data_IF_176976763556
#
_entry.id   IF_176976763556
#
_cell.length_a   1.000
_cell.length_b   1.000
_cell.length_c   1.000
_cell.angle_alpha   90.00
_cell.angle_beta   90.00
_cell.angle_gamma   90.00
#
_symmetry.space_group_name_H-M   'P 1'
#
loop_
_entity.id
_entity.type
_entity.pdbx_description
1 polymer ?
#
# COMPACT_ATOMS: atom_id res chain seq x y z
N UNK A 1 -1.02 -23.96 1.28
CA UNK A 1 -2.64 -22.84 0.50
C UNK A 1 -3.69 -23.59 1.39
N UNK A 2 -4.02 -24.98 1.63
CA UNK A 2 -5.44 -25.42 2.23
C UNK A 2 -5.02 -25.27 3.73
N UNK A 3 -4.04 -24.99 4.26
CA UNK A 3 -3.70 -24.46 6.02
C UNK A 3 -4.09 -23.92 6.36
N UNK A 4 -3.46 -22.12 5.38
CA UNK A 4 -3.71 -21.09 5.34
C UNK A 4 -4.91 -20.36 5.31
N UNK A 5 -5.93 -21.17 4.10
CA UNK A 5 -7.05 -21.17 4.09
C UNK A 5 -8.21 -21.23 5.06
N UNK A 6 -7.98 -22.80 5.59
CA UNK A 6 -8.10 -23.30 7.22
C UNK A 6 -8.13 -21.65 8.45
N UNK A 7 -6.62 -21.57 8.20
CA UNK A 7 -6.25 -20.56 9.30
C UNK A 7 -7.14 -18.92 9.36
N UNK A 8 -6.95 -18.67 7.98
CA UNK A 8 -8.08 -17.46 7.86
C UNK A 8 -9.39 -17.37 7.47
N UNK A 9 -10.33 -17.97 8.59
CA UNK A 9 -11.44 -17.99 9.32
C UNK A 9 -12.33 -17.30 9.13
N UNK A 10 -11.44 -15.98 9.70
CA UNK A 10 -12.10 -14.58 10.15
C UNK A 10 -12.71 -13.74 9.48
N UNK A 11 -12.37 -13.80 8.10
CA UNK A 11 -13.15 -13.07 7.04
C UNK A 11 -14.06 -14.43 6.15
N UNK A 12 -14.40 -15.51 6.79
CA UNK A 12 -15.10 -16.75 6.04
C UNK A 12 -16.79 -16.07 5.68
N UNK A 13 -17.10 -15.11 6.82
CA UNK A 13 -18.51 -14.64 6.61
C UNK A 13 -18.00 -13.05 7.00
N UNK A 14 -18.98 -12.07 6.36
CA UNK A 14 -18.86 -10.81 6.16
C UNK A 14 -18.53 -10.49 7.26
N UNK A 15 -17.81 -9.13 8.43
CA UNK A 15 -17.65 -9.22 9.56
C UNK A 15 -18.52 -8.03 9.62
N UNK A 16 -19.79 -7.90 11.05
CA UNK A 16 -20.02 -6.76 11.43
C UNK A 16 -19.50 -5.88 11.37
N UNK A 17 -19.36 -4.43 10.45
CA UNK A 17 -18.86 -3.41 10.81
C UNK A 17 -19.77 -2.27 11.47
N UNK A 18 -19.49 -1.34 12.61
CA UNK A 18 -20.16 -0.49 13.35
C UNK A 18 -19.33 0.95 12.94
N UNK A 19 -19.70 2.02 13.21
CA UNK A 19 -19.41 3.02 13.16
C UNK A 19 -19.83 3.63 14.52
N UNK A 20 -18.44 3.93 15.37
CA UNK A 20 -18.36 4.34 16.89
C UNK A 20 -18.37 5.81 17.09
N UNK A 21 -19.05 6.41 17.45
CA UNK A 21 -19.25 8.06 17.92
C UNK A 21 -20.09 8.88 17.48
N UNK A 22 -20.52 9.90 18.12
CA UNK A 22 -21.42 11.24 17.78
C UNK A 22 -21.05 11.62 16.39
N UNK A 23 -21.15 11.76 15.39
CA UNK A 23 -20.20 12.03 14.23
C UNK A 23 -22.07 12.90 13.57
N UNK A 24 -23.00 12.48 14.16
CA UNK A 24 -24.44 13.12 13.73
C UNK A 24 -24.91 12.76 12.26
N UNK A 25 -23.82 11.89 11.92
CA UNK A 25 -23.84 11.43 9.82
C UNK A 25 -24.28 10.16 9.87
N UNK A 26 -25.27 9.56 9.12
CA UNK A 26 -25.17 8.31 8.87
C UNK A 26 -24.32 7.31 8.52
N UNK A 27 -24.09 6.12 8.86
CA UNK A 27 -23.04 5.18 7.99
C UNK A 27 -23.46 4.43 7.35
N UNK A 28 -24.68 4.26 6.87
CA UNK A 28 -25.23 4.04 5.34
C UNK A 28 -24.55 3.94 4.30
N UNK A 29 -23.74 5.21 3.90
CA UNK A 29 -23.44 5.08 2.70
C UNK A 29 -22.08 4.78 2.83
N UNK A 30 -21.29 4.50 3.94
CA UNK A 30 -20.09 3.70 4.38
C UNK A 30 -20.44 1.87 4.18
N UNK A 31 -21.46 1.59 5.06
CA UNK A 31 -21.17 -0.12 5.22
C UNK A 31 -22.69 -0.45 4.78
N UNK A 32 -23.77 -0.09 4.40
CA UNK A 32 -25.06 -0.47 3.41
C UNK A 32 -24.22 -1.30 2.27
N UNK A 33 -25.65 -2.20 1.47
CA UNK A 33 -24.66 -2.70 -0.06
C UNK A 33 -25.08 -1.72 -0.78
N UNK A 34 -24.39 -1.94 -1.33
CA UNK A 34 -23.53 -1.11 -2.75
C UNK A 34 -22.70 0.43 -2.01
N UNK A 35 -22.54 0.40 -1.03
CA UNK A 35 -21.98 1.20 -0.01
C UNK A 35 -20.72 1.32 -0.04
N UNK A 36 -19.55 2.35 0.02
CA UNK A 36 -18.32 2.29 -0.38
C UNK A 36 -17.36 1.12 -0.14
N UNK A 37 -17.71 0.81 0.92
CA UNK A 37 -17.09 -0.57 0.92
C UNK A 37 -17.38 -1.68 0.42
N UNK A 38 -18.56 -2.16 0.02
CA UNK A 38 -18.84 -3.31 -0.70
C UNK A 38 -18.55 -2.56 -2.20
N UNK A 39 -18.63 -1.54 -3.03
CA UNK A 39 -18.08 -1.02 -4.10
C UNK A 39 -16.64 -1.71 -4.33
N UNK A 40 -16.29 -1.15 -2.89
CA UNK A 40 -14.03 -1.42 -3.29
C UNK A 40 -14.11 -2.65 -2.62
N UNK A 41 -14.78 -3.61 -3.31
CA UNK A 41 -14.58 -4.87 -2.81
C UNK A 41 -14.01 -5.35 -1.36
N UNK A 42 -14.24 -4.80 -0.72
CA UNK A 42 -13.58 -4.70 1.05
C UNK A 42 -13.66 -5.89 1.40
N UNK A 43 -14.48 -6.73 1.26
CA UNK A 43 -14.40 -8.24 2.21
C UNK A 43 -13.70 -9.42 1.49
N UNK A 44 -13.75 -9.18 0.15
CA UNK A 44 -13.10 -10.33 -0.50
C UNK A 44 -11.52 -9.84 -0.61
N UNK A 45 -11.43 -8.61 -0.60
CA UNK A 45 -9.80 -8.42 -0.17
C UNK A 45 -9.29 -9.05 1.00
N UNK A 46 -10.01 -8.79 2.08
CA UNK A 46 -9.23 -8.33 2.98
C UNK A 46 -9.08 -10.15 3.96
N UNK A 47 -10.20 -11.22 2.90
CA UNK A 47 -10.19 -12.63 2.86
C UNK A 47 -9.09 -13.15 2.38
N UNK A 48 -8.43 -12.30 1.05
CA UNK A 48 -7.66 -12.85 0.79
C UNK A 48 -6.28 -12.16 1.55
N UNK A 49 -5.92 -10.99 1.71
CA UNK A 49 -5.43 -10.19 2.54
C UNK A 49 -5.12 -10.77 3.36
N UNK A 50 -5.94 -11.76 4.30
CA UNK A 50 -5.57 -12.18 5.60
C UNK A 50 -4.77 -13.61 5.28
N UNK A 51 -5.67 -14.74 4.10
CA UNK A 51 -4.76 -15.73 3.50
C UNK A 51 -3.02 -15.36 3.62
N UNK A 52 -2.45 -14.23 2.70
CA UNK A 52 -1.41 -14.23 2.23
C UNK A 52 -0.96 -13.68 3.54
N UNK A 53 -1.15 -13.35 4.88
CA UNK A 53 -0.69 -12.41 5.89
C UNK A 53 -0.66 -13.59 6.91
N UNK A 54 -1.26 -14.25 6.83
CA UNK A 54 -0.66 -15.77 7.55
C UNK A 54 0.29 -16.74 6.41
N UNK A 55 0.31 -16.51 5.39
CA UNK A 55 1.61 -17.59 4.73
C UNK A 55 2.83 -17.16 4.68
N UNK A 56 2.73 -15.55 3.94
CA UNK A 56 3.48 -14.60 4.35
C UNK A 56 4.16 -13.97 5.16
N UNK A 57 3.78 -14.09 6.70
CA UNK A 57 3.66 -12.83 7.73
C UNK A 57 3.47 -11.91 7.68
N UNK A 58 3.64 -11.24 6.60
CA UNK A 58 2.97 -9.41 5.94
C UNK A 58 2.13 -9.51 4.57
N UNK A 59 0.92 -8.46 4.29
CA UNK A 59 0.57 -8.30 3.23
C UNK A 59 0.77 -7.01 3.33
N UNK A 60 1.27 -6.25 2.13
CA UNK A 60 1.33 -4.59 1.58
C UNK A 60 -0.43 -4.15 0.92
N UNK A 61 -0.68 -3.08 1.45
CA UNK A 61 -2.05 -3.07 0.36
C UNK A 61 -1.93 -1.38 -0.21
N UNK A 62 -1.40 -1.38 -1.28
CA UNK A 62 -1.58 0.21 -1.91
C UNK A 62 -3.15 0.54 -2.15
N UNK A 63 -3.47 1.66 -1.91
CA UNK A 63 -4.35 2.61 -1.46
C UNK A 63 -4.41 3.63 -2.69
N UNK A 64 -5.55 3.30 -3.33
CA UNK A 64 -5.21 4.34 -4.86
C UNK A 64 -6.66 4.39 -5.13
N UNK A 65 -7.21 5.40 -5.92
CA UNK A 65 -8.76 5.94 -6.26
C UNK A 65 -9.10 5.72 -7.76
N UNK A 66 -10.20 5.09 -7.40
CA UNK A 66 -11.08 4.45 -8.32
C UNK A 66 -11.58 5.82 -9.38
N UNK A 67 -11.09 6.04 -10.85
CA UNK A 67 -12.28 7.31 -10.83
C UNK A 67 -13.09 6.65 -11.65
N UNK A 68 -13.22 5.34 -12.39
CA UNK A 68 -14.14 4.84 -12.74
C UNK A 68 -15.91 4.41 -11.80
N UNK A 69 -15.39 4.10 -10.77
CA UNK A 69 -16.06 3.63 -9.66
C UNK A 69 -16.57 4.61 -8.43
N UNK A 70 -16.16 5.63 -8.43
CA UNK A 70 -16.08 6.67 -7.00
C UNK A 70 -16.01 5.95 -6.09
N UNK A 71 -15.06 4.88 -5.40
CA UNK A 71 -14.30 4.06 -4.90
C UNK A 71 -13.27 4.32 -4.58
N UNK A 72 -12.35 3.43 -3.58
CA UNK A 72 -10.93 3.48 -3.11
C UNK A 72 -10.41 2.00 -4.10
N UNK A 73 -9.60 2.03 -4.74
CA UNK A 73 -8.73 0.67 -5.56
C UNK A 73 -8.00 0.12 -3.96
N UNK A 74 -7.82 -1.12 -4.21
CA UNK A 74 -7.19 -1.87 -2.98
C UNK A 74 -6.28 -2.62 -3.06
N UNK A 75 -5.30 -2.86 -3.81
CA UNK A 75 -4.37 -3.53 -4.57
C UNK A 75 -3.18 -3.83 -3.40
N UNK A 76 -3.60 -4.93 -3.50
CA UNK A 76 -2.72 -6.33 -2.29
C UNK A 76 -1.07 -6.53 -3.21
N UNK A 77 0.09 -6.48 -2.22
CA UNK A 77 1.12 -6.57 -3.14
C UNK A 77 1.93 -7.46 -1.83
N UNK A 78 2.47 -8.37 -2.37
CA UNK A 78 3.59 -9.60 -1.78
C UNK A 78 4.69 -8.73 -1.39
N UNK A 79 5.22 -8.78 -0.15
CA UNK A 79 6.29 -7.75 0.30
C UNK A 79 7.69 -8.03 0.04
N UNK A 80 7.67 -9.17 -1.24
CA UNK A 80 9.13 -9.49 -2.21
C UNK A 80 8.83 -7.57 -3.07
N UNK A 81 8.06 -7.38 -3.72
CA UNK A 81 7.65 -6.33 -4.08
C UNK A 81 8.11 -4.81 -3.17
N UNK A 82 8.19 -4.63 -2.03
CA UNK A 82 8.20 -3.38 -1.43
C UNK A 82 9.03 -3.94 -0.17
N UNK A 83 10.03 -2.11 -0.25
CA UNK A 83 10.75 -2.24 0.59
C UNK A 83 10.48 -0.63 1.47
N UNK A 84 10.66 -0.79 2.87
CA UNK A 84 10.42 0.72 3.29
C UNK A 84 11.25 0.90 4.74
N UNK A 85 11.30 2.11 5.45
CA UNK A 85 11.48 2.13 6.25
C UNK A 85 10.48 3.15 7.36
N UNK A 86 10.99 2.69 8.33
CA UNK A 86 10.17 3.53 9.68
C UNK A 86 10.59 4.77 10.48
N UNK A 87 10.53 5.52 10.96
CA UNK A 87 11.22 6.17 12.58
C UNK A 87 11.28 4.75 13.51
N UNK A 88 12.40 4.79 14.28
CA UNK A 88 12.54 4.12 15.64
C UNK A 88 11.31 4.73 16.61
N UNK A 89 10.68 5.27 16.77
CA UNK A 89 9.55 6.34 17.55
C UNK A 89 7.98 5.93 16.73
N UNK A 90 8.16 5.59 15.69
CA UNK A 90 6.75 5.51 15.16
C UNK A 90 6.82 4.34 13.76
N UNK A 91 7.26 2.78 14.38
CA UNK A 91 7.71 2.27 13.40
C UNK A 91 6.14 1.49 12.34
N UNK A 92 5.34 2.06 12.79
CA UNK A 92 3.93 1.68 12.15
C UNK A 92 3.70 2.34 10.88
N UNK A 93 4.17 3.65 10.77
CA UNK A 93 4.26 4.44 9.71
C UNK A 93 5.34 5.18 9.31
N UNK A 94 5.64 4.11 7.92
CA UNK A 94 6.64 4.05 7.15
C UNK A 94 6.74 5.33 6.39
N UNK A 95 8.06 6.34 6.46
CA UNK A 95 8.82 7.34 5.96
C UNK A 95 9.18 7.50 4.91
N UNK A 96 10.25 6.73 4.62
CA UNK A 96 9.99 5.81 3.59
C UNK A 96 9.86 4.38 2.63
N UNK A 97 9.33 4.31 1.68
CA UNK A 97 8.87 3.40 0.66
C UNK A 97 9.11 3.28 -0.62
N UNK A 98 9.39 2.10 -1.19
CA UNK A 98 9.23 1.86 -2.90
C UNK A 98 8.56 0.55 -3.05
N UNK A 99 8.01 0.41 -4.09
CA UNK A 99 7.31 -0.39 -4.69
C UNK A 99 7.86 -0.83 -6.09
N UNK A 100 8.45 -1.76 -6.10
CA UNK A 100 9.01 -2.89 -7.68
C UNK A 100 8.22 -2.81 -8.52
N UNK A 101 7.86 -2.57 -9.58
CA UNK A 101 6.75 -2.38 -10.80
C UNK A 101 7.26 -2.90 -11.82
N UNK A 102 6.80 -3.70 -13.11
CA UNK A 102 6.94 -4.08 -14.17
C UNK A 102 5.92 -3.31 -14.90
N UNK A 103 6.60 -2.72 -15.23
CA UNK A 103 5.80 -1.82 -16.32
C UNK A 103 6.41 -1.68 -18.13
N UNK A 104 5.25 -1.55 -19.07
CA UNK A 104 5.58 -1.15 -20.42
C UNK A 104 6.19 0.33 -20.56
N UNK A 105 7.58 0.36 -20.94
CA UNK A 105 8.03 1.57 -21.73
C UNK A 105 7.42 2.15 -22.11
N UNK A 106 7.15 3.30 -22.71
CA UNK A 106 5.59 3.84 -23.36
C UNK A 106 6.31 4.42 -24.37
N UNK A 107 7.35 4.48 -24.69
CA UNK A 107 8.62 4.86 -25.95
C UNK A 107 9.06 3.75 -26.85
N UNK A 108 9.64 2.55 -25.55
CA UNK A 108 10.54 1.40 -26.44
C UNK A 108 9.17 -0.01 -26.42
N UNK A 109 8.30 0.27 -25.96
CA UNK A 109 7.29 -1.01 -26.07
C UNK A 109 8.22 -2.33 -25.32
N UNK A 110 9.37 -1.98 -24.67
CA UNK A 110 9.68 -3.51 -23.77
C UNK A 110 9.59 -3.08 -21.75
N UNK A 111 9.17 -4.24 -21.30
CA UNK A 111 8.69 -3.98 -20.64
C UNK A 111 10.56 -4.25 -19.56
N UNK A 112 10.20 -3.29 -18.31
CA UNK A 112 11.11 -2.37 -17.63
C UNK A 112 10.92 -2.56 -16.24
N UNK A 113 11.84 -3.21 -15.10
CA UNK A 113 11.23 -2.98 -13.83
C UNK A 113 11.98 -1.48 -13.23
N UNK A 114 10.81 -1.06 -12.14
CA UNK A 114 10.49 0.91 -12.00
C UNK A 114 9.83 0.49 -10.60
N UNK A 115 10.80 1.28 -9.65
CA UNK A 115 10.24 1.81 -8.28
C UNK A 115 9.63 2.91 -8.55
N UNK A 116 7.91 2.79 -7.45
CA UNK A 116 7.67 3.63 -7.27
C UNK A 116 8.00 4.32 -6.08
N UNK A 117 8.33 5.47 -5.73
CA UNK A 117 9.37 5.93 -4.35
C UNK A 117 8.83 7.18 -3.75
N UNK A 118 8.35 6.75 -2.42
CA UNK A 118 7.51 7.66 -1.83
C UNK A 118 8.61 8.26 -0.36
N UNK A 119 8.92 9.54 -0.30
CA UNK A 119 10.14 9.85 0.65
C UNK A 119 10.06 10.93 1.51
N UNK A 120 9.40 10.46 2.75
CA UNK A 120 8.79 11.45 3.61
C UNK A 120 9.85 11.82 4.52
N UNK A 121 11.11 11.43 4.51
CA UNK A 121 12.57 11.52 5.51
C UNK A 121 13.24 12.75 5.91
N UNK A 122 12.99 13.46 4.48
CA UNK A 122 13.14 14.71 5.08
C UNK A 122 11.88 16.46 5.48
N UNK A 123 12.33 17.70 5.25
CA UNK A 123 11.11 18.47 5.63
C UNK A 123 9.70 18.28 4.25
N UNK A 124 10.77 18.28 3.03
CA UNK A 124 10.12 18.10 1.79
C UNK A 124 9.37 16.40 1.25
N UNK A 125 8.18 16.41 1.57
CA UNK A 125 8.09 15.26 1.03
C UNK A 125 8.34 15.00 -0.60
N UNK A 126 8.57 13.51 -1.02
CA UNK A 126 8.48 13.60 -2.49
C UNK A 126 8.44 12.01 -3.13
N UNK A 127 7.66 12.28 -4.32
CA UNK A 127 7.76 11.19 -4.99
C UNK A 127 7.94 11.20 -6.19
N UNK A 128 8.91 9.96 -6.71
CA UNK A 128 9.67 9.82 -8.30
C UNK A 128 9.20 8.22 -8.89
N UNK A 129 9.48 8.11 -9.76
CA UNK A 129 9.89 6.88 -10.64
C UNK A 129 11.47 6.91 -10.94
N UNK A 130 11.35 5.38 -10.25
CA UNK A 130 12.97 4.96 -11.06
C UNK A 130 12.76 3.90 -11.42
N UNK A 131 13.80 4.01 -12.75
CA UNK A 131 14.11 2.76 -13.56
C UNK A 131 14.70 1.90 -12.66
N UNK A 132 15.00 0.19 -12.94
CA UNK A 132 15.72 -0.38 -11.55
C UNK A 132 16.66 -1.86 -13.13
N UNK A 133 17.47 -1.48 -12.12
CA UNK A 133 18.88 -1.97 -12.71
C UNK A 133 18.31 -3.82 -12.29
N UNK A 134 19.44 -4.75 -12.60
CA UNK A 134 19.19 -6.35 -12.61
C UNK A 134 19.27 -6.51 -10.99
N UNK A 135 20.69 -5.93 -10.13
CA UNK A 135 20.76 -5.60 -9.22
C UNK A 135 19.82 -4.59 -8.52
N UNK A 136 19.17 -4.79 -9.11
CA UNK A 136 17.49 -3.56 -7.48
C UNK A 136 18.69 -2.41 -7.47
N UNK A 137 19.50 -1.94 -7.99
CA UNK A 137 19.87 -0.48 -8.25
C UNK A 137 19.20 0.69 -8.94
N UNK A 138 18.93 1.87 -8.23
CA UNK A 138 18.37 2.96 -8.95
C UNK A 138 18.70 3.29 -10.12
N UNK A 139 18.51 3.38 -11.35
CA UNK A 139 19.48 3.78 -12.93
C UNK A 139 18.78 5.36 -13.26
N UNK A 140 17.24 5.96 -13.51
CA UNK A 140 17.15 6.91 -14.11
C UNK A 140 15.42 7.21 -13.57
N UNK A 141 15.73 8.58 -13.54
CA UNK A 141 13.88 9.11 -12.96
C UNK A 141 13.54 8.77 -14.37
N UNK A 142 12.39 8.61 -14.62
CA UNK A 142 11.15 8.52 -15.10
C UNK A 142 10.38 8.51 -14.85
N UNK A 143 9.85 9.74 -13.70
CA UNK A 143 8.32 9.81 -13.33
C UNK A 143 7.85 10.75 -14.09
N UNK A 144 8.46 11.80 -14.97
CA UNK A 144 7.55 12.74 -15.77
C UNK A 144 6.76 11.68 -17.40
N UNK A 145 7.51 10.37 -17.75
CA UNK A 145 7.14 9.47 -18.60
C UNK A 145 5.69 9.05 -18.54
N UNK A 146 5.86 8.63 -16.70
CA UNK A 146 4.90 8.11 -16.33
C UNK A 146 3.59 8.72 -16.05
N UNK A 147 4.00 9.95 -15.11
CA UNK A 147 2.88 11.03 -14.48
C UNK A 147 2.84 12.15 -14.90
N UNK A 148 3.21 12.15 -16.39
CA UNK A 148 2.96 13.65 -17.45
C UNK A 148 4.18 14.96 -16.11
N UNK A 149 4.32 14.69 -15.37
CA UNK A 149 4.86 16.22 -13.88
C UNK A 149 6.24 15.18 -13.74
N UNK A 150 7.48 16.45 -14.27
CA UNK A 150 8.75 16.70 -13.45
C UNK A 150 9.40 16.41 -12.05
N UNK A 151 8.65 17.33 -11.35
CA UNK A 151 8.50 17.17 -10.29
C UNK A 151 7.11 17.26 -9.10
N UNK A 152 7.30 16.08 -8.37
CA UNK A 152 6.37 15.40 -7.58
C UNK A 152 6.67 15.89 -6.36
N UNK A 153 7.25 17.17 -6.10
CA UNK A 153 7.88 16.87 -4.44
C UNK A 153 7.22 18.39 -3.85
N UNK A 154 7.45 18.50 -2.77
CA UNK A 154 6.65 19.55 -2.28
C UNK A 154 5.30 19.87 -1.73
N UNK A 155 4.82 20.97 -2.62
CA UNK A 155 2.80 20.97 -2.66
C UNK A 155 2.73 20.40 -4.01
N UNK A 156 3.44 19.95 -4.89
CA UNK A 156 3.44 18.86 -5.74
C UNK A 156 3.15 17.80 -5.32
N UNK A 157 3.17 17.59 -4.44
CA UNK A 157 3.44 15.76 -3.49
C UNK A 157 1.96 15.08 -3.71
N UNK A 158 1.53 13.85 -4.33
CA UNK A 158 0.34 13.74 -4.43
C UNK A 158 -0.72 13.00 -3.09
N UNK A 159 -0.46 12.44 -2.79
CA UNK A 159 -0.77 12.18 -1.56
C UNK A 159 -0.53 12.75 -0.16
N UNK A 160 -1.79 13.54 0.34
CA UNK A 160 -2.09 14.52 1.31
C UNK A 160 -3.45 14.35 1.88
N UNK A 161 -3.30 14.37 3.45
CA UNK A 161 -4.78 14.34 3.99
C UNK A 161 -5.97 15.45 3.99
N UNK A 162 -6.56 15.76 4.22
CA UNK A 162 -7.70 17.12 4.51
C UNK A 162 -6.40 17.86 5.31
N UNK A 163 -5.90 18.15 6.37
CA UNK A 163 -4.78 18.92 6.95
C UNK A 163 -3.78 19.24 6.21
N UNK A 164 -3.01 18.84 4.98
CA UNK A 164 -2.16 19.17 4.17
C UNK A 164 -1.42 17.93 4.39
N UNK A 165 -1.27 17.28 5.56
CA UNK A 165 -0.13 16.21 6.11
C UNK A 165 -0.04 15.06 4.56
N UNK A 166 1.56 15.00 4.65
CA UNK A 166 1.40 14.13 3.81
C UNK A 166 1.67 12.90 4.21
N UNK A 167 1.44 11.38 3.45
CA UNK A 167 1.31 10.28 4.01
C UNK A 167 1.71 9.44 2.74
N UNK A 168 2.27 8.22 3.14
CA UNK A 168 2.49 6.85 2.61
C UNK A 168 1.19 6.11 1.90
N UNK A 169 0.55 6.14 0.46
CA UNK A 169 -0.71 5.61 0.69
C UNK A 169 -0.40 3.77 0.63
N UNK A 170 0.37 3.36 1.78
CA UNK A 170 0.17 1.83 1.91
C UNK A 170 -0.46 1.58 3.46
N UNK A 171 -0.94 0.29 3.15
CA UNK A 171 -1.51 -0.43 4.22
C UNK A 171 -0.65 -1.38 4.97
N UNK A 172 0.15 -2.04 5.81
CA UNK A 172 0.67 -2.91 5.79
C UNK A 172 0.14 -3.80 7.14
N UNK A 173 -0.17 -5.23 6.93
CA UNK A 173 -0.31 -5.97 7.48
C UNK A 173 0.46 -7.22 8.23
N UNK A 174 0.27 -7.28 9.16
CA UNK A 174 1.25 -8.36 10.32
C UNK A 174 0.26 -9.20 10.61
N UNK A 175 0.99 -10.75 10.40
CA UNK A 175 0.33 -11.78 11.12
C UNK A 175 0.64 -12.01 12.67
N UNK A 176 1.39 -11.09 13.37
CA UNK A 176 1.43 -10.92 14.81
C UNK A 176 2.64 -9.81 14.85
N UNK A 177 1.91 -9.19 15.90
CA UNK A 177 2.35 -7.85 16.30
C UNK A 177 3.71 -9.07 17.36
N UNK A 178 4.71 -8.58 17.63
CA UNK A 178 5.74 -9.21 18.49
C UNK A 178 6.01 -8.17 19.73
N UNK A 179 4.98 -7.21 20.28
CA UNK A 179 4.87 -6.53 21.07
C UNK A 179 6.68 -5.91 21.38
N UNK A 180 7.46 -5.82 20.61
CA UNK A 180 9.07 -5.64 20.65
C UNK A 180 8.13 -4.87 18.68
N UNK A 181 9.54 -4.08 19.27
CA UNK A 181 9.56 -2.88 17.80
C UNK A 181 9.75 -3.65 16.45
N UNK A 182 7.90 -3.30 16.03
CA UNK A 182 7.96 -4.28 14.89
C UNK A 182 8.83 -3.79 13.58
N UNK A 183 10.16 -4.70 12.93
CA UNK A 183 11.06 -4.54 12.17
C UNK A 183 10.20 -5.13 10.63
N UNK A 184 9.76 -4.05 10.00
CA UNK A 184 8.66 -4.60 9.23
C UNK A 184 9.30 -5.35 7.47
N UNK A 185 10.83 -4.68 8.08
CA UNK A 185 11.33 -5.11 6.53
C UNK A 185 12.69 -6.29 6.91
N UNK A 186 12.27 -7.05 8.16
CA UNK A 186 13.61 -7.89 8.28
C UNK A 186 12.89 -9.50 7.26
N UNK A 187 12.17 -9.32 6.83
CA UNK A 187 11.37 -10.57 5.58
C UNK A 187 12.98 -10.78 4.63
N UNK A 188 13.87 -10.04 4.48
CA UNK A 188 14.67 -10.13 3.78
C UNK A 188 15.85 -11.54 4.57
N UNK A 189 15.87 -11.70 5.85
CA UNK A 189 16.52 -12.95 6.40
C UNK A 189 15.71 -14.09 6.47
N UNK A 190 14.02 -13.67 6.79
CA UNK A 190 13.28 -14.95 6.87
C UNK A 190 13.24 -16.14 5.36
N UNK A 191 13.46 -15.42 4.66
CA UNK A 191 13.14 -16.02 3.06
C UNK A 191 14.37 -16.49 2.55
N UNK A 192 15.83 -16.59 3.46
CA UNK A 192 16.70 -17.06 3.07
C UNK A 192 17.28 -18.89 3.67
#
# INVERSE_FOLDING_TARGET
KAICEALSALYAEAPAIGVTGDTGRSAAPLLDKGGFLDKSGWFSLMQTVQIFTIGCREMVIRVGVNPHQQGLLFRPITPDYVYATAPGDDPENPNYLYEMILRQNTETKKFEWTADVFDLRGDTPKFYIMTMGQDGEFLENVTRQYTGSEDLSGENYPYRDRSGKAFIPYVIYHARNSGNLWMPYEFSEVAR
#
